data_IF_474127322037
#
_entry.id   IF_474127322037
#
_cell.length_a   1.000
_cell.length_b   1.000
_cell.length_c   1.000
_cell.angle_alpha   90.00
_cell.angle_beta   90.00
_cell.angle_gamma   90.00
#
_symmetry.space_group_name_H-M   'P 1'
#
loop_
_entity.id
_entity.type
_entity.pdbx_description
1 polymer ?
#
# COMPACT_ATOMS: atom_id res chain seq x y z
N UNK A 1 5.36 6.18 -49.48
CA UNK A 1 4.65 5.64 -48.43
C UNK A 1 5.40 6.08 -46.85
N UNK A 2 4.69 6.99 -46.34
CA UNK A 2 5.23 7.34 -44.99
C UNK A 2 4.39 6.63 -44.35
N UNK A 3 4.90 5.76 -43.41
CA UNK A 3 3.85 5.50 -42.31
C UNK A 3 3.66 6.26 -41.13
N UNK A 4 3.26 7.02 -40.63
CA UNK A 4 2.75 8.26 -39.31
C UNK A 4 2.02 7.07 -38.80
N UNK A 5 2.92 6.46 -37.33
CA UNK A 5 2.48 6.26 -36.25
C UNK A 5 2.33 6.78 -35.63
N UNK A 6 0.80 6.99 -35.52
CA UNK A 6 -0.14 7.76 -34.53
C UNK A 6 0.21 6.39 -32.72
N UNK A 7 1.04 7.09 -32.32
CA UNK A 7 1.27 6.71 -31.18
C UNK A 7 0.53 7.92 -30.18
N UNK A 8 -0.44 7.56 -29.76
CA UNK A 8 -1.60 8.13 -28.91
C UNK A 8 -0.42 8.64 -27.52
N UNK A 9 -0.35 9.72 -27.04
CA UNK A 9 0.28 9.45 -25.42
C UNK A 9 -0.46 9.38 -24.61
N UNK A 10 -0.19 7.58 -24.31
CA UNK A 10 -1.26 6.64 -23.57
C UNK A 10 -0.43 6.98 -22.30
N UNK A 11 -0.99 7.12 -21.17
CA UNK A 11 -0.54 6.79 -19.58
C UNK A 11 -0.38 5.20 -19.76
N UNK A 12 0.67 5.04 -19.03
CA UNK A 12 1.62 3.47 -18.63
C UNK A 12 0.48 2.72 -18.25
N UNK A 13 -0.68 3.30 -17.53
CA UNK A 13 -1.63 2.69 -17.04
C UNK A 13 -2.87 3.66 -16.36
N UNK A 14 -4.35 3.05 -16.27
CA UNK A 14 -4.88 3.42 -15.63
C UNK A 14 -6.23 2.52 -13.96
N UNK A 15 -6.11 3.59 -13.21
CA UNK A 15 -6.91 2.69 -12.50
C UNK A 15 -8.40 2.44 -12.98
N UNK A 16 -8.92 1.14 -12.48
CA UNK A 16 -10.66 0.86 -12.92
C UNK A 16 -10.84 1.11 -11.63
N UNK A 17 -11.70 1.97 -11.40
CA UNK A 17 -12.52 1.73 -9.82
C UNK A 17 -13.70 0.29 -10.17
N UNK A 18 -13.99 0.40 -11.26
CA UNK A 18 -15.01 -0.96 -11.50
C UNK A 18 -14.67 -2.51 -11.18
N UNK A 19 -13.35 -2.11 -11.01
CA UNK A 19 -12.45 -3.95 -10.41
C UNK A 19 -11.76 -3.93 -9.19
N UNK A 20 -12.38 -4.92 -8.43
CA UNK A 20 -11.57 -5.29 -7.08
C UNK A 20 -10.71 -5.91 -7.02
N UNK A 21 -9.98 -5.39 -6.03
CA UNK A 21 -8.62 -5.49 -6.13
C UNK A 21 -8.34 -6.93 -5.54
N UNK A 22 -7.32 -7.59 -5.84
CA UNK A 22 -7.41 -9.14 -5.61
C UNK A 22 -6.08 -8.99 -4.60
N UNK A 23 -5.58 -10.13 -4.16
CA UNK A 23 -4.19 -10.34 -3.41
C UNK A 23 -4.23 -11.98 -3.69
N UNK A 24 -2.50 -12.31 -4.11
CA UNK A 24 -2.53 -13.58 -4.14
C UNK A 24 -1.32 -14.04 -3.52
N UNK A 25 -1.92 -15.30 -2.50
CA UNK A 25 -0.57 -16.00 -1.65
C UNK A 25 -0.82 -17.08 -2.20
N UNK A 26 0.95 -17.20 -2.06
CA UNK A 26 1.40 -19.19 -2.36
C UNK A 26 2.50 -19.09 -1.54
N UNK A 27 2.77 -20.10 -1.45
CA UNK A 27 3.83 -20.91 -0.77
C UNK A 27 5.37 -20.64 -1.57
N UNK A 28 6.69 -19.72 -0.70
CA UNK A 28 7.85 -19.76 -1.06
C UNK A 28 8.57 -20.61 -2.28
N UNK A 29 8.08 -22.09 -1.79
CA UNK A 29 8.87 -22.94 -2.62
C UNK A 29 7.16 -23.65 -4.00
N UNK A 30 6.74 -22.80 -4.02
CA UNK A 30 5.37 -23.26 -5.15
C UNK A 30 6.19 -23.52 -6.72
N UNK A 31 5.72 -24.52 -7.01
CA UNK A 31 6.06 -24.81 -8.72
C UNK A 31 4.82 -24.71 -9.83
N UNK A 32 3.76 -23.96 -9.27
CA UNK A 32 2.53 -24.42 -9.91
C UNK A 32 1.63 -23.20 -9.69
N UNK A 33 1.33 -21.83 -11.08
CA UNK A 33 0.26 -20.89 -10.40
C UNK A 33 -0.70 -21.82 -9.33
N UNK A 34 -1.27 -22.62 -9.71
CA UNK A 34 -2.44 -23.80 -8.91
C UNK A 34 -2.30 -23.64 -7.52
N UNK A 35 -1.38 -23.45 -6.92
CA UNK A 35 -0.72 -23.49 -5.48
C UNK A 35 -1.23 -22.31 -5.02
N UNK A 36 -1.72 -21.02 -6.10
CA UNK A 36 -1.80 -19.58 -5.08
C UNK A 36 -3.32 -19.94 -5.08
N UNK A 37 -3.70 -18.76 -3.54
CA UNK A 37 -5.06 -18.75 -3.16
C UNK A 37 -5.29 -17.27 -3.61
N UNK A 38 -6.36 -16.94 -4.18
CA UNK A 38 -7.03 -16.41 -4.21
C UNK A 38 -7.69 -15.19 -3.37
N UNK A 39 -7.48 -13.86 -2.97
CA UNK A 39 -8.25 -13.32 -2.21
C UNK A 39 -8.54 -12.11 -2.72
N UNK A 40 -10.29 -11.35 -2.59
CA UNK A 40 -11.05 -10.36 -2.88
C UNK A 40 -11.57 -9.45 -2.03
N UNK A 41 -11.00 -8.26 -2.43
CA UNK A 41 -11.51 -6.93 -0.91
C UNK A 41 -12.96 -6.95 -1.75
N UNK A 42 -13.27 -6.20 -0.86
CA UNK A 42 -15.02 -5.58 -1.32
C UNK A 42 -15.19 -4.51 -2.64
N UNK A 43 -13.43 -3.95 -2.36
CA UNK A 43 -13.78 -2.23 -3.56
C UNK A 43 -11.99 -2.49 -3.92
N UNK A 44 -12.14 -1.43 -4.83
CA UNK A 44 -11.33 -1.48 -6.10
C UNK A 44 -10.24 -0.40 -4.75
N UNK A 45 -9.05 -1.05 -5.00
CA UNK A 45 -7.95 0.10 -4.28
C UNK A 45 -6.83 -0.27 -5.27
N UNK A 46 -5.66 0.70 -5.05
CA UNK A 46 -4.46 0.80 -5.73
C UNK A 46 -3.70 0.09 -4.28
N UNK A 47 -2.73 -0.39 -4.73
CA UNK A 47 -1.48 -0.98 -3.67
C UNK A 47 0.03 -0.91 -4.60
N UNK A 48 0.87 0.15 -4.44
CA UNK A 48 1.90 0.15 -5.21
C UNK A 48 2.93 -0.56 -4.29
N UNK A 49 3.41 0.33 -2.91
CA UNK A 49 4.21 0.08 -2.25
C UNK A 49 4.37 -0.87 -0.50
N UNK A 50 3.44 -2.54 -0.48
CA UNK A 50 3.33 -2.87 1.06
C UNK A 50 4.53 -2.16 1.99
N UNK A 51 4.22 -1.93 3.25
CA UNK A 51 4.97 -1.95 4.35
C UNK A 51 5.46 -3.28 4.46
N UNK A 52 4.49 -3.95 5.38
CA UNK A 52 5.00 -5.49 5.80
C UNK A 52 3.48 -6.23 5.27
N UNK A 53 4.15 -7.43 5.78
CA UNK A 53 2.99 -8.85 5.69
C UNK A 53 3.64 -9.76 6.15
N UNK A 54 2.72 -10.47 7.52
CA UNK A 54 3.29 -11.39 8.49
C UNK A 54 2.00 -12.27 8.73
N UNK A 55 2.38 -14.04 9.05
CA UNK A 55 1.56 -14.63 9.60
C UNK A 55 1.24 -14.61 10.75
N UNK A 56 -0.31 -14.51 11.19
CA UNK A 56 -0.71 -14.55 12.31
C UNK A 56 -2.16 -15.61 12.42
N UNK A 57 -1.47 -16.91 12.53
CA UNK A 57 -2.13 -18.21 12.88
C UNK A 57 -2.00 -18.39 11.06
N UNK A 58 -4.12 -18.72 10.68
CA UNK A 58 -4.43 -18.73 10.14
C UNK A 58 -4.97 -17.80 9.13
N UNK A 59 -4.23 -16.65 9.51
CA UNK A 59 -4.36 -15.08 9.57
C UNK A 59 -3.25 -14.88 8.13
N UNK A 60 -3.31 -14.27 7.18
CA UNK A 60 -2.37 -13.24 7.03
C UNK A 60 -2.58 -11.58 6.94
N UNK A 61 -1.67 -10.91 7.83
CA UNK A 61 -2.11 -9.57 8.18
C UNK A 61 -0.76 -8.53 7.37
N UNK A 62 -1.60 -7.92 6.52
CA UNK A 62 -0.68 -6.72 5.17
C UNK A 62 -0.82 -5.37 5.74
N UNK A 63 0.32 -4.97 6.63
CA UNK A 63 -0.15 -3.00 6.22
C UNK A 63 0.53 -3.09 5.06
N UNK A 64 -0.54 -1.77 4.56
CA UNK A 64 -0.14 -1.50 3.18
C UNK A 64 -0.97 0.23 2.77
N UNK A 65 -0.09 1.40 2.43
CA UNK A 65 -0.68 2.14 1.76
C UNK A 65 -1.72 1.78 0.81
N UNK A 66 -2.92 2.03 0.53
CA UNK A 66 -3.57 2.02 -0.71
C UNK A 66 -3.92 3.47 -1.31
N UNK A 67 -4.73 3.66 -2.69
CA UNK A 67 -5.34 4.45 -2.75
C UNK A 67 -6.57 3.96 -3.46
N UNK A 68 -7.37 4.85 -3.63
CA UNK A 68 -9.08 4.52 -4.07
C UNK A 68 -8.83 5.52 -5.60
N UNK A 69 -8.36 6.20 -6.13
CA UNK A 69 -8.08 6.73 -7.04
C UNK A 69 -6.50 6.88 -7.39
N UNK A 70 -6.21 6.69 -9.03
CA UNK A 70 -4.58 7.02 -9.29
C UNK A 70 -4.86 7.02 -10.63
N UNK A 71 -3.77 8.70 -10.80
CA UNK A 71 -3.83 8.85 -12.39
C UNK A 71 -2.22 9.58 -12.38
N UNK A 72 -1.99 8.95 -11.09
CA UNK A 72 0.14 9.22 -11.75
C UNK A 72 0.53 10.70 -11.06
N UNK A 73 -0.98 11.85 -10.69
CA UNK A 73 -0.98 13.18 -10.48
C UNK A 73 -1.11 13.47 -8.70
N UNK A 74 -0.39 14.80 -8.15
CA UNK A 74 -0.61 14.43 -6.60
C UNK A 74 -1.89 15.56 -6.72
N UNK A 75 -2.37 14.83 -6.60
CA UNK A 75 -3.98 14.99 -6.59
C UNK A 75 -4.57 14.49 -4.92
N UNK A 76 -5.85 15.17 -4.52
CA UNK A 76 -6.10 14.54 -2.93
C UNK A 76 -7.03 13.35 -3.22
N UNK A 77 -7.29 13.11 -3.96
CA UNK A 77 -8.17 11.93 -4.48
C UNK A 77 -7.50 10.62 -4.93
N UNK A 78 -6.06 11.27 -5.12
CA UNK A 78 -5.00 10.25 -5.32
C UNK A 78 -3.97 9.61 -3.78
N UNK A 79 -4.33 10.49 -2.95
CA UNK A 79 -3.60 10.34 -1.57
C UNK A 79 -3.78 8.81 -1.37
N UNK A 80 -2.48 8.27 -0.78
CA UNK A 80 -2.62 7.00 -0.35
C UNK A 80 -2.80 6.82 1.15
N UNK A 81 -3.13 5.93 2.14
CA UNK A 81 -3.41 5.97 3.10
C UNK A 81 -3.09 4.96 3.62
N UNK A 82 -2.63 4.33 5.00
CA UNK A 82 -2.67 3.35 5.61
C UNK A 82 -3.66 2.08 5.60
N UNK A 83 -3.51 1.06 5.58
CA UNK A 83 -4.28 0.59 5.43
C UNK A 83 -4.07 -1.06 6.14
N UNK A 84 -5.02 -1.90 6.95
CA UNK A 84 -4.64 -2.97 7.59
C UNK A 84 -5.77 -3.86 6.78
N UNK A 85 -4.87 -4.84 5.68
CA UNK A 85 -5.57 -5.95 5.28
C UNK A 85 -5.13 -7.40 6.12
N UNK A 86 -6.40 -8.22 6.17
CA UNK A 86 -6.08 -9.39 6.61
C UNK A 86 -6.99 -10.33 5.56
N UNK A 87 -5.92 -11.41 5.22
CA UNK A 87 -6.22 -12.55 4.58
C UNK A 87 -6.75 -13.79 5.01
N UNK A 88 -8.43 -14.33 5.65
CA UNK A 88 -8.08 -15.46 6.63
C UNK A 88 -7.93 -16.65 5.53
N UNK A 89 -6.88 -17.75 5.57
CA UNK A 89 -6.73 -18.35 4.59
C UNK A 89 -7.88 -19.94 4.37
N UNK A 90 -8.30 -20.49 5.59
CA UNK A 90 -9.23 -21.21 5.70
C UNK A 90 -10.39 -20.88 4.86
N UNK A 91 -11.30 -20.11 4.95
CA UNK A 91 -12.07 -19.53 4.59
C UNK A 91 -12.29 -18.57 3.02
N UNK A 92 -11.28 -18.39 2.86
CA UNK A 92 -10.96 -17.37 1.86
C UNK A 92 -11.62 -15.96 1.85
N UNK A 93 -11.51 -15.57 3.03
CA UNK A 93 -11.77 -14.25 3.24
C UNK A 93 -11.28 -13.46 3.31
N UNK A 94 -11.40 -11.80 3.11
CA UNK A 94 -10.48 -10.70 2.88
C UNK A 94 -11.50 -9.58 3.64
N UNK A 95 -10.32 -9.05 4.08
CA UNK A 95 -10.71 -7.72 5.14
C UNK A 95 -9.82 -6.41 4.71
N UNK A 96 -10.40 -5.32 4.58
CA UNK A 96 -9.61 -4.27 4.97
C UNK A 96 -10.36 -3.06 5.92
N UNK A 97 -9.28 -2.47 6.46
CA UNK A 97 -9.55 -1.19 7.09
C UNK A 97 -8.45 -0.18 7.41
N UNK A 98 -9.16 1.50 7.02
CA UNK A 98 -8.08 2.21 7.77
C UNK A 98 -7.59 1.84 8.96
N UNK A 99 -6.41 2.04 9.30
CA UNK A 99 -5.94 2.15 10.87
C UNK A 99 -5.72 3.94 10.79
N UNK A 100 -6.13 4.57 10.26
CA UNK A 100 -6.15 5.77 10.96
C UNK A 100 -7.23 6.63 10.02
N UNK A 101 -8.67 6.45 10.43
CA UNK A 101 -9.71 6.85 10.02
C UNK A 101 -10.58 8.18 10.44
N UNK A 102 -9.78 8.84 11.29
CA UNK A 102 -9.79 10.64 11.24
C UNK A 102 -9.41 11.39 10.56
N UNK A 103 -7.97 11.41 10.50
CA UNK A 103 -7.02 12.40 9.69
C UNK A 103 -6.44 11.80 8.14
N UNK A 104 -6.68 11.41 7.51
CA UNK A 104 -5.93 10.79 6.54
C UNK A 104 -4.32 11.42 5.94
N UNK A 105 -3.16 10.03 6.78
CA UNK A 105 -2.01 10.69 6.37
C UNK A 105 -1.81 10.25 4.76
N UNK A 106 -1.52 10.80 3.99
CA UNK A 106 -1.00 10.47 2.76
C UNK A 106 0.31 10.42 2.85
N UNK A 107 0.59 9.11 2.60
CA UNK A 107 1.66 8.57 3.18
C UNK A 107 2.15 7.39 2.15
N UNK A 108 3.29 7.18 1.83
CA UNK A 108 3.55 6.14 0.71
C UNK A 108 5.33 5.13 0.98
N UNK A 109 5.91 4.65 0.24
CA UNK A 109 7.09 3.96 0.46
C UNK A 109 7.71 3.09 1.87
N UNK A 110 6.84 2.59 1.96
CA UNK A 110 7.50 1.46 3.42
C UNK A 110 8.43 1.12 3.69
N UNK A 111 8.72 0.89 5.01
CA UNK A 111 9.85 0.50 5.84
C UNK A 111 9.82 -0.42 6.99
N UNK A 112 10.26 -1.24 6.98
CA UNK A 112 10.52 -1.53 8.39
C UNK A 112 11.79 -2.07 9.04
N UNK A 113 12.30 -2.59 10.06
CA UNK A 113 13.19 -3.18 10.25
C UNK A 113 13.74 -3.93 9.65
N UNK A 114 14.86 -4.34 9.05
CA UNK A 114 14.98 -5.81 8.19
C UNK A 114 14.80 -7.07 8.58
N UNK A 115 15.36 -6.98 10.17
CA UNK A 115 15.05 -8.33 10.77
C UNK A 115 13.55 -9.10 11.26
N UNK A 116 12.63 -7.72 10.63
CA UNK A 116 11.23 -8.49 10.34
C UNK A 116 10.59 -7.88 9.33
N UNK A 117 11.14 -8.38 8.34
CA UNK A 117 10.23 -8.67 7.03
C UNK A 117 9.96 -9.74 7.01
N UNK A 118 8.83 -9.56 6.56
CA UNK A 118 7.34 -10.88 6.45
C UNK A 118 7.34 -11.46 8.00
N UNK A 119 7.94 -10.95 8.83
CA UNK A 119 7.55 -11.21 10.27
C UNK A 119 6.86 -10.20 11.10
N UNK A 120 6.07 -10.49 12.21
CA UNK A 120 5.33 -9.65 13.01
C UNK A 120 6.61 -8.52 13.35
N UNK A 121 6.13 -7.14 12.77
CA UNK A 121 7.03 -6.05 13.34
C UNK A 121 6.03 -5.30 14.11
N UNK A 122 6.78 -4.86 15.33
CA UNK A 122 5.72 -3.49 16.15
C UNK A 122 6.05 -2.29 15.57
N UNK A 123 6.93 -2.19 14.73
CA UNK A 123 7.15 -0.61 14.25
C UNK A 123 7.19 -0.51 12.20
N UNK A 124 6.65 0.42 11.91
CA UNK A 124 7.09 0.47 10.41
C UNK A 124 6.73 2.36 10.02
N UNK A 125 7.53 2.60 9.08
CA UNK A 125 7.99 3.62 8.69
C UNK A 125 7.52 4.04 7.22
N UNK A 126 7.33 5.48 6.99
CA UNK A 126 6.52 6.22 5.23
C UNK A 126 6.97 7.40 5.57
N UNK A 127 7.35 7.73 3.93
CA UNK A 127 7.31 8.80 4.05
C UNK A 127 6.17 9.46 3.79
N UNK A 128 5.85 11.06 3.94
CA UNK A 128 4.77 12.01 4.39
C UNK A 128 4.82 12.33 3.04
N UNK A 129 3.89 11.96 1.75
CA UNK A 129 3.71 12.64 0.55
C UNK A 129 3.29 14.10 0.80
N UNK A 130 3.59 14.99 -0.30
CA UNK A 130 3.31 16.74 -0.22
C UNK A 130 2.87 16.56 -1.79
N UNK A 131 2.54 17.78 -1.63
CA UNK A 131 1.92 18.44 -3.26
C UNK A 131 2.95 18.16 -3.99
N UNK A 132 4.41 18.01 -4.04
CA UNK A 132 5.23 17.17 -5.23
C UNK A 132 5.39 16.59 -5.49
N UNK A 133 5.14 16.09 -6.60
CA UNK A 133 5.24 15.02 -7.27
C UNK A 133 7.15 14.44 -6.50
N UNK A 134 7.32 13.08 -6.22
CA UNK A 134 8.25 12.36 -6.14
C UNK A 134 8.80 13.15 -4.94
N UNK A 135 8.28 14.03 -3.77
CA UNK A 135 9.00 14.84 -2.74
C UNK A 135 8.43 14.41 -1.35
N UNK A 136 9.08 14.29 -0.90
CA UNK A 136 8.38 13.32 0.17
C UNK A 136 8.72 14.70 1.54
N UNK A 137 7.52 15.12 2.40
CA UNK A 137 7.33 16.27 3.41
C UNK A 137 8.32 15.39 4.67
N UNK A 138 8.81 14.37 5.17
CA UNK A 138 8.22 14.15 6.42
C UNK A 138 8.26 12.68 6.58
N UNK A 139 8.39 12.16 7.49
CA UNK A 139 8.33 10.71 7.88
C UNK A 139 7.49 10.69 9.05
N UNK A 140 6.37 9.64 8.73
CA UNK A 140 5.02 9.50 9.77
C UNK A 140 5.65 7.55 10.19
N UNK A 141 5.40 7.47 11.55
CA UNK A 141 5.80 5.72 12.27
C UNK A 141 4.56 5.83 12.89
N UNK A 142 4.36 3.80 12.73
CA UNK A 142 3.51 3.32 12.40
C UNK A 142 3.48 2.32 13.64
N UNK A 143 2.38 1.86 14.65
CA UNK A 143 2.53 1.00 15.40
C UNK A 143 1.81 -0.10 14.92
N UNK A 144 2.35 -1.14 14.41
CA UNK A 144 1.59 -2.45 13.49
C UNK A 144 1.20 -3.66 14.62
N UNK A 145 -0.30 -3.43 14.79
CA UNK A 145 -0.85 -4.32 15.80
C UNK A 145 -2.37 -4.41 15.01
N UNK A 146 -2.46 -5.76 14.56
CA UNK A 146 -3.41 -6.38 14.10
C UNK A 146 -4.70 -6.34 15.42
N UNK A 147 -5.84 -5.36 14.50
CA UNK A 147 -7.22 -4.72 15.26
C UNK A 147 -6.74 -3.77 16.13
N UNK A 148 -5.80 -3.04 16.32
CA UNK A 148 -5.09 -1.92 17.04
C UNK A 148 -4.18 -0.74 16.64
N UNK A 149 -3.71 -0.89 15.70
CA UNK A 149 -2.74 -0.61 15.14
C UNK A 149 -3.08 1.29 14.64
N UNK A 150 -1.27 1.73 14.32
CA UNK A 150 -1.61 3.18 13.95
C UNK A 150 -0.50 4.14 13.99
N UNK A 151 -1.49 4.99 13.16
CA UNK A 151 -0.04 6.71 13.44
C UNK A 151 -0.19 7.24 14.82
N UNK A 152 1.63 7.06 15.06
CA UNK A 152 2.17 6.99 16.99
C UNK A 152 2.67 8.49 16.07
N UNK A 153 3.29 8.91 15.33
CA UNK A 153 4.00 10.43 15.15
C UNK A 153 4.37 10.47 13.67
N UNK A 154 4.49 12.00 13.58
CA UNK A 154 4.89 12.49 12.20
C UNK A 154 5.67 13.60 12.07
N UNK A 155 6.99 13.34 12.01
CA UNK A 155 7.70 14.74 11.63
C UNK A 155 7.99 15.36 10.37
N UNK A 156 7.68 16.30 10.18
CA UNK A 156 7.71 17.56 8.71
C UNK A 156 9.41 17.82 8.49
N UNK A 157 10.39 17.80 7.34
CA UNK A 157 11.08 18.71 7.71
C UNK A 157 11.27 19.75 7.46
N UNK A 158 10.32 20.20 7.44
CA UNK A 158 9.57 22.34 7.11
C UNK A 158 9.80 22.62 6.11
N UNK A 159 9.62 23.51 6.05
CA UNK A 159 9.25 24.13 4.39
C UNK A 159 10.17 24.90 3.70
N UNK A 160 9.91 24.21 2.17
CA UNK A 160 11.03 24.25 1.24
C UNK A 160 12.18 22.97 1.47
N UNK A 161 11.42 21.88 2.67
CA UNK A 161 12.54 20.91 2.64
C UNK A 161 12.42 19.54 2.32
N UNK A 162 12.52 18.95 1.60
CA UNK A 162 12.42 17.26 0.59
C UNK A 162 12.99 16.58 1.39
N UNK A 163 12.58 15.11 1.27
CA UNK A 163 13.41 14.06 1.36
C UNK A 163 13.18 12.60 0.66
N UNK A 164 13.64 11.45 0.47
CA UNK A 164 13.67 10.47 0.13
C UNK A 164 12.45 9.56 1.20
N UNK A 165 12.64 8.11 0.23
CA UNK A 165 12.24 7.19 1.12
C UNK A 165 13.00 6.92 2.09
N UNK A 166 12.45 6.55 3.38
CA UNK A 166 12.62 6.41 4.67
C UNK A 166 13.78 5.26 5.16
#
# INVERSE_FOLDING_TARGET
>A
LSLKMNVRAQRFGTFDSGRMARLGVAPINSTSSEEMQWFTLDRAVGIVHPLNAWEDGESIVIWTPVCTSYDGGPRAENEAFMAEVVLHRPSGAASMRSVYPGDRVNTEFGRVHPAYLGCSARWGFTGLMGNVPAKMSGIAKWELVRGGGGLRTAVRFGEGRWGGEP
#
